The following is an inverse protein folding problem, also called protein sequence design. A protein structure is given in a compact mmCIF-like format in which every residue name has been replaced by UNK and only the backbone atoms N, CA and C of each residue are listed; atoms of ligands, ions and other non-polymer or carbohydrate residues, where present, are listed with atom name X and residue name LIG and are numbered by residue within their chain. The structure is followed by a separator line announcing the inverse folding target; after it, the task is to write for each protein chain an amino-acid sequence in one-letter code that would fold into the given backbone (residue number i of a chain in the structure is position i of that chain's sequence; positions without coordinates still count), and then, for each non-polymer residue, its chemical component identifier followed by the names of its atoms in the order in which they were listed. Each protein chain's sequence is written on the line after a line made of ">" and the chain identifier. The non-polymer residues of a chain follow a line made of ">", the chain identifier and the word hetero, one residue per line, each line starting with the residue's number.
data_IF_726680872132
#
_entry.id   IF_726680872132
#
_cell.length_a   1.000
_cell.length_b   1.000
_cell.length_c   1.000
_cell.angle_alpha   90.00
_cell.angle_beta   90.00
_cell.angle_gamma   90.00
#
_symmetry.space_group_name_H-M   'P 1'
#
loop_
_entity.id
_entity.type
_entity.pdbx_description
1 polymer ?
#
# COMPACT_ATOMS: atom_id res chain seq x y z
N UNK A 1 57.30 24.23 17.01
CA UNK A 1 56.21 24.76 16.07
C UNK A 1 56.00 23.04 15.77
N UNK A 2 56.87 22.20 15.40
CA UNK A 2 56.44 20.70 15.19
C UNK A 2 55.23 20.42 15.35
N UNK A 3 54.76 20.54 16.86
CA UNK A 3 53.76 19.89 17.42
C UNK A 3 52.23 21.07 17.29
N UNK A 4 52.27 21.71 16.91
CA UNK A 4 51.45 22.77 16.39
C UNK A 4 50.62 22.52 15.24
N UNK A 5 51.99 21.97 14.56
CA UNK A 5 51.76 21.96 13.14
C UNK A 5 51.31 20.13 13.07
N UNK A 6 51.63 19.19 13.86
CA UNK A 6 50.90 18.24 14.11
C UNK A 6 49.81 18.10 14.60
N UNK A 7 48.93 18.35 15.62
CA UNK A 7 47.69 19.00 15.51
C UNK A 7 46.99 19.55 14.77
N UNK A 8 47.58 20.64 14.02
CA UNK A 8 46.70 21.41 12.35
C UNK A 8 46.37 20.00 11.81
N UNK A 9 47.14 19.46 11.74
CA UNK A 9 46.95 18.04 10.53
C UNK A 9 45.90 17.33 10.97
N UNK A 10 44.94 17.06 12.48
CA UNK A 10 44.45 16.58 12.89
C UNK A 10 42.53 16.05 12.23
N UNK A 11 42.45 17.79 12.72
CA UNK A 11 41.08 17.86 11.80
C UNK A 11 40.98 17.52 10.11
N UNK A 12 41.85 17.62 9.33
CA UNK A 12 42.06 17.02 8.01
C UNK A 12 42.41 15.72 7.79
N UNK A 13 42.79 14.92 8.65
CA UNK A 13 43.15 12.95 8.78
C UNK A 13 41.61 13.04 8.99
N UNK A 14 41.23 13.29 10.09
CA UNK A 14 39.42 13.20 10.44
C UNK A 14 38.86 13.39 9.55
N UNK A 15 38.81 14.52 8.43
CA UNK A 15 37.57 14.91 7.15
C UNK A 15 38.00 13.46 6.54
N UNK A 16 39.41 13.83 5.99
CA UNK A 16 39.74 12.48 5.29
C UNK A 16 39.47 10.84 5.61
N UNK A 17 39.09 10.53 6.29
CA UNK A 17 38.92 9.36 7.35
C UNK A 17 37.30 9.07 7.19
N UNK A 18 37.16 10.50 7.54
CA UNK A 18 35.56 10.59 7.67
C UNK A 18 34.46 10.81 6.09
N UNK A 19 35.24 11.28 5.28
CA UNK A 19 34.78 11.26 3.62
C UNK A 19 34.97 9.56 3.05
N UNK A 20 36.03 8.79 3.73
CA UNK A 20 35.71 7.40 2.89
C UNK A 20 34.94 6.28 4.14
N UNK A 21 34.58 7.04 4.67
CA UNK A 21 34.06 5.92 6.14
C UNK A 21 32.84 6.10 5.61
N UNK A 22 31.80 4.79 6.06
CA UNK A 22 30.30 5.38 6.31
C UNK A 22 30.09 4.55 7.60
N UNK A 23 28.88 5.58 8.03
CA UNK A 23 28.45 4.66 9.35
C UNK A 23 27.58 3.84 9.43
N UNK A 24 26.94 2.73 10.18
CA UNK A 24 25.58 1.99 10.20
C UNK A 24 24.55 2.55 11.25
N UNK A 25 25.15 3.25 11.84
CA UNK A 25 24.28 4.36 12.97
C UNK A 25 23.61 5.43 12.60
N UNK A 26 22.45 5.69 12.82
CA UNK A 26 21.88 7.07 12.34
C UNK A 26 22.70 8.36 12.99
N UNK A 27 23.27 9.47 11.88
CA UNK A 27 23.66 10.24 12.48
C UNK A 27 23.21 11.30 13.63
N UNK A 28 24.20 11.72 14.21
CA UNK A 28 23.70 12.69 15.54
C UNK A 28 22.64 13.98 14.97
N UNK A 29 21.51 14.01 15.30
CA UNK A 29 20.46 15.19 15.07
C UNK A 29 20.44 15.71 16.26
N UNK A 30 20.81 17.27 16.40
CA UNK A 30 21.25 18.16 17.19
C UNK A 30 20.32 18.61 17.79
N UNK A 31 18.51 18.94 16.71
CA UNK A 31 17.00 19.81 17.14
C UNK A 31 16.41 18.43 17.41
N UNK A 32 15.93 17.93 18.20
CA UNK A 32 15.17 16.78 18.30
C UNK A 32 13.38 16.79 18.56
N UNK A 33 12.82 18.45 18.90
CA UNK A 33 12.28 18.82 19.41
C UNK A 33 10.66 18.44 18.47
N UNK A 34 10.95 18.50 16.77
CA UNK A 34 9.91 18.07 15.83
C UNK A 34 10.09 17.10 14.71
N UNK A 35 11.29 16.11 15.21
CA UNK A 35 12.00 15.38 14.31
C UNK A 35 11.15 13.50 15.20
N UNK A 36 10.90 13.66 16.52
CA UNK A 36 10.46 12.70 17.49
C UNK A 36 8.75 13.51 18.02
N UNK A 37 7.92 13.61 17.03
CA UNK A 37 6.53 14.19 18.25
C UNK A 37 6.01 13.22 18.84
N UNK A 38 5.19 13.56 19.93
CA UNK A 38 4.81 12.55 20.84
C UNK A 38 3.57 12.11 20.05
N UNK A 39 2.71 12.29 19.08
CA UNK A 39 2.21 11.50 18.34
C UNK A 39 2.02 10.17 17.77
N UNK A 40 1.02 9.43 17.28
CA UNK A 40 1.67 8.00 16.06
C UNK A 40 1.41 8.43 15.05
N UNK A 41 1.83 8.09 14.11
CA UNK A 41 2.03 8.13 12.95
C UNK A 41 1.47 6.54 12.67
N UNK A 42 0.81 6.18 11.45
CA UNK A 42 0.84 4.69 10.60
C UNK A 42 2.27 4.43 10.71
N UNK A 43 2.30 3.41 10.85
CA UNK A 43 3.54 2.22 11.29
C UNK A 43 3.99 2.62 11.75
N UNK A 44 3.94 3.76 13.10
CA UNK A 44 4.84 3.83 14.11
C UNK A 44 4.43 2.50 15.06
N UNK A 45 5.38 2.55 16.02
CA UNK A 45 5.36 1.18 17.04
C UNK A 45 4.40 2.33 18.54
N UNK A 46 3.81 1.13 18.92
CA UNK A 46 2.86 2.09 20.14
C UNK A 46 3.09 1.23 21.15
N UNK A 47 3.33 1.76 22.63
CA UNK A 47 3.50 1.07 23.47
C UNK A 47 2.46 0.49 23.97
N UNK A 48 1.01 1.39 23.83
CA UNK A 48 -0.31 0.70 24.81
C UNK A 48 -0.99 -0.10 24.30
N UNK A 49 -0.66 -0.87 23.24
CA UNK A 49 -1.43 -2.20 22.85
C UNK A 49 -0.50 -3.82 22.81
N UNK A 50 -1.09 -4.29 22.69
CA UNK A 50 0.17 -5.58 22.96
C UNK A 50 0.86 -6.08 21.13
N UNK A 51 0.11 -5.61 20.49
CA UNK A 51 0.71 -5.78 19.51
C UNK A 51 1.93 -4.94 19.13
N UNK A 52 2.36 -3.82 19.67
CA UNK A 52 3.42 -2.68 19.56
C UNK A 52 3.10 -1.66 18.10
N UNK A 53 1.41 -1.90 17.41
CA UNK A 53 1.20 -1.23 16.36
C UNK A 53 0.33 0.11 16.51
N UNK A 54 0.69 1.44 16.04
CA UNK A 54 -0.02 2.16 16.52
C UNK A 54 -1.39 2.37 15.57
N UNK A 55 -1.15 1.18 14.57
CA UNK A 55 -2.28 1.15 12.94
C UNK A 55 -3.53 0.26 13.78
N UNK A 56 -4.62 0.72 13.89
CA UNK A 56 -5.28 -0.49 15.06
C UNK A 56 -6.48 -1.32 12.90
N UNK A 57 -6.90 -2.36 13.04
CA UNK A 57 -7.50 -2.69 12.66
C UNK A 57 -8.68 -2.18 12.45
N UNK A 58 -9.70 -2.40 11.41
CA UNK A 58 -10.69 -1.67 11.52
C UNK A 58 -11.92 -2.94 12.31
N UNK A 59 -13.00 -2.43 12.81
CA UNK A 59 -13.88 -3.45 13.23
C UNK A 59 -14.99 -4.29 12.70
N UNK A 60 -14.66 -5.84 12.72
CA UNK A 60 -15.35 -5.75 11.42
C UNK A 60 -17.01 -5.71 11.38
N UNK A 61 -17.34 -5.34 10.10
CA UNK A 61 -19.00 -4.92 9.95
C UNK A 61 -19.11 -2.76 9.60
N UNK A 62 -17.90 -2.28 10.60
CA UNK A 62 -17.51 -1.12 10.16
C UNK A 62 -17.68 -0.36 8.85
N UNK A 63 -18.05 0.28 8.24
CA UNK A 63 -17.77 1.25 7.70
C UNK A 63 -17.65 2.48 7.36
N UNK A 64 -16.90 3.49 6.64
CA UNK A 64 -16.48 4.38 6.79
C UNK A 64 -17.69 5.58 5.72
N UNK A 65 -17.86 6.93 5.78
CA UNK A 65 -18.70 7.74 5.11
C UNK A 65 -18.70 7.56 3.88
N UNK A 66 -17.36 7.40 3.48
CA UNK A 66 -16.84 7.71 1.99
C UNK A 66 -16.77 6.49 1.18
N UNK A 67 -16.89 5.50 1.92
CA UNK A 67 -17.17 4.09 1.48
C UNK A 67 -18.23 3.70 0.69
N UNK A 68 -19.05 4.47 0.44
CA UNK A 68 -20.48 4.43 -0.20
C UNK A 68 -20.12 4.79 -1.45
N UNK A 69 -20.08 3.58 -2.39
CA UNK A 69 -20.03 4.18 -4.07
C UNK A 69 -21.53 3.57 -4.28
N UNK A 70 -22.70 3.88 -5.04
CA UNK A 70 -23.40 3.76 -5.27
C UNK A 70 -22.96 2.76 -6.75
N UNK A 71 -23.90 1.29 -6.80
CA UNK A 71 -23.28 1.24 -8.35
C UNK A 71 -23.74 1.74 -9.30
N UNK A 72 -24.69 2.54 -9.33
CA UNK A 72 -24.78 3.42 -10.68
C UNK A 72 -25.74 4.92 -10.32
N UNK A 73 -25.04 6.03 -10.37
CA UNK A 73 -25.52 7.68 -10.49
C UNK A 73 -26.76 7.79 -10.59
N UNK A 74 -27.18 7.08 -12.00
CA UNK A 74 -28.59 6.98 -12.14
C UNK A 74 -29.86 6.77 -10.70
N UNK A 75 -29.16 5.89 -9.98
CA UNK A 75 -30.01 5.18 -8.60
C UNK A 75 -29.45 6.14 -7.32
N UNK A 76 -28.18 6.64 -7.28
CA UNK A 76 -27.74 7.51 -6.36
C UNK A 76 -28.58 9.24 -6.73
N UNK A 77 -28.95 9.40 -7.65
CA UNK A 77 -30.01 10.60 -7.85
C UNK A 77 -31.90 10.18 -7.39
N UNK A 78 -31.74 8.98 -7.17
CA UNK A 78 -33.60 8.21 -6.76
C UNK A 78 -33.43 8.20 -5.54
N UNK A 79 -32.18 8.28 -5.06
CA UNK A 79 -32.79 8.47 -3.05
C UNK A 79 -31.89 9.71 -2.18
N UNK A 80 -32.36 10.30 -2.03
CA UNK A 80 -31.81 11.13 -1.22
C UNK A 80 -32.78 10.79 0.06
N UNK A 81 -31.84 10.08 0.83
CA UNK A 81 -31.64 10.09 2.52
C UNK A 81 -32.50 8.79 2.77
N UNK A 82 -32.32 7.51 1.84
CA UNK A 82 -33.16 6.53 2.63
C UNK A 82 -32.24 5.73 1.70
N UNK A 83 -31.20 5.23 2.34
CA UNK A 83 -30.13 4.03 2.08
C UNK A 83 -30.49 2.70 2.14
N UNK A 84 -30.93 2.17 0.92
CA UNK A 84 -31.72 0.87 1.23
C UNK A 84 -30.24 -0.44 0.60
N UNK A 85 -30.26 -0.83 1.69
CA UNK A 85 -29.46 -1.69 1.61
C UNK A 85 -28.63 -2.72 0.08
N UNK A 86 -29.70 -3.12 -0.80
CA UNK A 86 -29.68 -3.50 -2.44
C UNK A 86 -29.01 -2.24 -3.04
N UNK A 87 -28.94 -0.76 -3.04
CA UNK A 87 -28.38 -0.34 -4.06
C UNK A 87 -27.05 0.26 -3.53
N UNK A 88 -26.08 -0.41 -2.92
CA UNK A 88 -25.00 0.29 -1.95
C UNK A 88 -23.90 -0.49 -2.51
N UNK A 89 -23.30 -0.02 -3.49
CA UNK A 89 -21.80 -1.13 -3.12
C UNK A 89 -20.92 -0.67 -2.10
N UNK A 90 -21.39 -1.19 -0.85
CA UNK A 90 -20.32 -0.88 0.05
C UNK A 90 -19.53 -1.30 -0.11
N UNK A 91 -18.29 -0.12 0.03
CA UNK A 91 -16.68 -0.07 -0.36
C UNK A 91 -16.48 -0.52 1.83
N UNK A 92 -16.48 -1.63 2.10
CA UNK A 92 -15.72 -2.17 2.77
C UNK A 92 -14.76 -2.69 2.62
N UNK A 93 -13.80 -3.02 3.80
CA UNK A 93 -12.37 -4.30 3.33
C UNK A 93 -12.90 -5.51 3.22
N UNK A 94 -14.27 -5.69 3.15
CA UNK A 94 -14.24 -7.04 2.33
C UNK A 94 -15.34 -7.26 1.30
N UNK A 95 -15.64 -5.98 0.44
CA UNK A 95 -16.51 -6.01 -0.57
C UNK A 95 -15.22 -5.17 -1.48
N UNK A 96 -14.42 -5.18 -1.86
CA UNK A 96 -13.42 -4.77 -2.84
C UNK A 96 -13.30 -6.30 -3.21
N UNK A 97 -13.18 -7.06 -2.06
CA UNK A 97 -12.94 -8.51 -2.86
C UNK A 97 -13.91 -8.69 -3.82
N UNK A 98 -15.27 -8.81 -3.74
CA UNK A 98 -16.68 -9.33 -4.41
C UNK A 98 -16.36 -8.16 -5.10
N UNK A 99 -16.26 -7.25 -5.61
CA UNK A 99 -16.98 -6.44 -6.87
C UNK A 99 -14.94 -6.51 -7.75
N UNK A 100 -14.11 -6.89 -6.81
CA UNK A 100 -13.03 -7.34 -8.08
C UNK A 100 -12.92 -8.51 -8.44
N UNK A 101 -13.39 -9.14 -7.33
CA UNK A 101 -14.37 -11.13 -8.11
C UNK A 101 -15.05 -10.87 -8.77
N UNK A 102 -15.95 -9.89 -9.44
CA UNK A 102 -17.33 -9.40 -10.28
C UNK A 102 -18.10 -9.96 -10.10
N UNK A 103 -18.48 -10.10 -8.66
CA UNK A 103 -19.70 -11.05 -7.82
C UNK A 103 -20.79 -9.04 -7.82
N UNK A 104 -21.99 -9.65 -8.37
CA UNK A 104 -23.19 -8.71 -7.88
C UNK A 104 -23.47 -9.19 -6.12
N UNK A 105 -23.69 -7.70 -5.33
CA UNK A 105 -24.32 -7.77 -4.35
C UNK A 105 -25.49 -7.94 -4.33
N UNK A 106 -25.94 -9.57 -4.55
CA UNK A 106 -27.33 -9.90 -4.15
C UNK A 106 -27.47 -11.13 -3.24
N UNK A 107 -28.29 -10.80 -2.29
CA UNK A 107 -28.82 -11.42 -1.16
C UNK A 107 -28.65 -13.52 -1.65
N UNK A 108 -27.38 -13.76 -1.12
CA UNK A 108 -27.45 -15.34 -1.10
C UNK A 108 -26.40 -15.85 -2.12
N UNK A 109 -26.23 -15.43 -3.60
CA UNK A 109 -25.77 -15.83 -4.42
C UNK A 109 -24.22 -14.62 -4.91
N UNK A 110 -23.67 -15.13 -4.60
CA UNK A 110 -22.65 -14.29 -5.95
C UNK A 110 -22.49 -14.63 -7.10
N UNK A 111 -23.33 -13.84 -7.84
CA UNK A 111 -23.25 -14.25 -9.41
C UNK A 111 -22.01 -13.28 -10.12
N UNK A 112 -21.48 -13.99 -10.75
CA UNK A 112 -20.51 -13.17 -11.60
C UNK A 112 -21.16 -12.20 -13.09
N UNK A 113 -20.74 -11.18 -13.09
CA UNK A 113 -21.21 -9.56 -13.52
C UNK A 113 -20.20 -10.16 -15.25
N UNK A 114 -21.04 -10.21 -16.13
CA UNK A 114 -20.48 -10.94 -17.40
C UNK A 114 -19.76 -9.27 -18.29
N UNK A 115 -20.02 -7.97 -17.66
CA UNK A 115 -19.57 -6.91 -18.17
C UNK A 115 -19.01 -6.14 -17.32
N UNK A 116 -17.71 -5.31 -17.41
CA UNK A 116 -17.28 -4.33 -16.45
C UNK A 116 -18.35 -3.38 -16.48
N UNK A 117 -18.88 -2.70 -15.51
CA UNK A 117 -19.69 -1.88 -14.81
C UNK A 117 -19.43 -0.31 -14.90
N UNK A 118 -18.00 0.05 -15.44
CA UNK A 118 -17.61 1.29 -15.40
C UNK A 118 -17.29 1.36 -16.91
N UNK A 119 -17.15 2.92 -18.06
CA UNK A 119 -16.78 2.88 -19.22
C UNK A 119 -15.22 2.68 -19.13
N UNK A 120 -14.66 1.53 -20.01
CA UNK A 120 -13.96 1.18 -20.51
C UNK A 120 -12.94 2.12 -21.60
N UNK A 121 -12.41 3.48 -21.00
CA UNK A 121 -11.54 4.17 -21.51
C UNK A 121 -10.44 3.82 -21.92
N UNK A 122 -9.55 4.40 -22.72
CA UNK A 122 -8.12 4.52 -22.72
C UNK A 122 -7.40 4.75 -21.50
N UNK A 123 -7.96 5.24 -20.94
CA UNK A 123 -6.70 5.81 -19.71
C UNK A 123 -7.04 4.91 -18.77
N UNK A 124 -8.30 4.38 -18.75
CA UNK A 124 -8.33 2.76 -17.66
C UNK A 124 -8.08 1.74 -17.93
N UNK A 125 -7.52 1.73 -19.14
CA UNK A 125 -7.27 -0.03 -19.70
C UNK A 125 -5.39 0.77 -19.61
N UNK A 126 -5.09 1.41 -19.95
CA UNK A 126 -3.48 1.95 -19.18
C UNK A 126 -3.17 2.18 -17.86
N UNK A 127 -4.15 2.10 -17.56
CA UNK A 127 -4.18 2.40 -15.73
C UNK A 127 -3.96 0.91 -15.39
N UNK A 128 -4.77 0.02 -15.80
CA UNK A 128 -5.19 -1.61 -15.75
C UNK A 128 -3.53 -2.34 -16.24
N UNK A 129 -2.75 -1.47 -17.27
CA UNK A 129 -1.54 -2.44 -17.71
C UNK A 129 -0.79 -1.90 -16.25
N UNK A 130 -0.47 -0.97 -16.22
CA UNK A 130 0.46 -0.29 -15.18
C UNK A 130 0.01 -1.16 -14.11
N UNK A 131 -1.19 -1.15 -13.60
CA UNK A 131 -1.37 -2.21 -12.55
C UNK A 131 -0.95 -3.49 -12.49
N UNK A 132 -1.29 -3.77 -13.58
CA UNK A 132 -0.92 -5.30 -13.59
C UNK A 132 0.68 -5.48 -13.76
N UNK A 133 1.36 -4.89 -14.66
CA UNK A 133 2.85 -4.79 -14.79
C UNK A 133 3.25 -4.69 -13.02
N UNK A 134 2.81 -4.01 -11.98
CA UNK A 134 2.83 -3.97 -10.66
C UNK A 134 2.67 -5.21 -9.91
N UNK A 135 1.28 -6.01 -9.61
CA UNK A 135 0.94 -6.38 -9.12
C UNK A 135 0.63 -8.17 -9.64
N UNK A 136 0.64 -7.57 -10.75
CA UNK A 136 0.07 -9.31 -11.59
C UNK A 136 1.14 -10.32 -11.72
N UNK A 137 2.69 -9.48 -12.62
CA UNK A 137 3.85 -9.25 -13.61
C UNK A 137 4.57 -10.74 -12.40
N UNK A 138 4.83 -10.49 -10.66
CA UNK A 138 5.55 -11.13 -11.05
C UNK A 138 5.35 -12.77 -10.83
N UNK A 139 4.23 -13.11 -10.63
CA UNK A 139 3.42 -14.21 -11.32
C UNK A 139 3.19 -14.96 -12.21
N UNK A 140 2.31 -14.11 -12.98
CA UNK A 140 1.49 -14.20 -14.18
C UNK A 140 2.83 -13.90 -15.35
N UNK A 141 3.12 -13.04 -15.36
CA UNK A 141 4.11 -12.77 -16.15
C UNK A 141 3.61 -11.44 -16.86
N UNK A 142 4.46 -10.68 -18.02
CA UNK A 142 3.81 -9.73 -18.71
C UNK A 142 3.02 -9.45 -19.58
N UNK A 143 2.46 -11.24 -20.18
CA UNK A 143 1.57 -11.49 -20.85
C UNK A 143 0.36 -12.67 -20.20
N UNK A 144 1.01 -12.43 -19.40
CA UNK A 144 -0.07 -13.68 -18.37
C UNK A 144 0.10 -14.75 -18.07
N UNK A 145 1.01 -15.59 -19.05
CA UNK A 145 1.32 -16.78 -19.78
C UNK A 145 1.87 -17.79 -18.35
N UNK A 146 1.62 -17.15 -16.89
CA UNK A 146 2.15 -17.73 -15.70
C UNK A 146 3.61 -17.49 -16.14
N UNK A 147 4.44 -17.33 -16.28
CA UNK A 147 5.80 -17.14 -16.31
C UNK A 147 6.97 -15.99 -16.14
N UNK A 148 5.79 -15.79 -14.76
CA UNK A 148 6.76 -14.54 -13.77
C UNK A 148 8.07 -15.03 -13.44
N UNK A 149 8.69 -14.23 -12.65
CA UNK A 149 9.95 -14.92 -11.67
C UNK A 149 9.37 -15.38 -10.94
N UNK A 150 8.28 -14.82 -9.68
CA UNK A 150 7.81 -16.14 -8.60
C UNK A 150 7.82 -17.62 -9.28
N UNK A 151 6.90 -17.57 -10.11
CA UNK A 151 6.89 -19.09 -10.87
C UNK A 151 7.66 -19.52 -11.45
N UNK A 152 8.89 -18.83 -11.89
CA UNK A 152 10.03 -19.77 -12.41
C UNK A 152 10.97 -20.06 -11.18
N UNK A 153 10.82 -19.05 -10.31
CA UNK A 153 11.82 -19.76 -8.97
C UNK A 153 11.43 -20.92 -8.68
N UNK A 154 9.89 -20.92 -8.28
CA UNK A 154 9.25 -22.17 -7.79
C UNK A 154 9.12 -23.56 -8.63
N UNK A 155 9.45 -23.33 -9.48
CA UNK A 155 9.52 -24.39 -10.77
C UNK A 155 11.00 -24.97 -10.35
N UNK A 156 12.28 -23.75 -10.41
CA UNK A 156 13.13 -23.92 -10.56
C UNK A 156 13.81 -25.43 -9.01
N UNK A 157 12.70 -24.40 -7.68
CA UNK A 157 12.95 -25.27 -6.75
C UNK A 157 12.82 -26.55 -6.52
N UNK A 158 11.69 -26.63 -7.20
CA UNK A 158 10.69 -27.76 -7.34
C UNK A 158 11.41 -29.39 -8.18
N UNK A 159 12.27 -28.96 -9.04
CA UNK A 159 13.19 -29.95 -10.05
C UNK A 159 12.82 -29.84 -11.18
N UNK A 160 11.63 -29.24 -11.52
CA UNK A 160 11.47 -29.16 -12.94
C UNK A 160 10.43 -29.98 -13.24
#
# INVERSE_FOLDING_TARGET
>A
IGDLVLLALIPFGIIAVRRYSYTTTPRFAIIQGMDRMPYLTPERRSPVFADDRAMRPHIAGTMAQQDFTFINMAEARAYPGNWKKDHVAIRNGQQYDRVMLGQKLVKGQGQFVTKIPIPVTRRLVLRGQEQFDIFCTPCHGFNGMGNGTVNQYVNKLAGG
#
